data_IF_112428542624
#
_entry.id   IF_112428542624
#
_cell.length_a   1.000
_cell.length_b   1.000
_cell.length_c   1.000
_cell.angle_alpha   90.00
_cell.angle_beta   90.00
_cell.angle_gamma   90.00
#
_symmetry.space_group_name_H-M   'P 1'
#
loop_
_entity.id
_entity.type
_entity.pdbx_description
1 polymer ?
#
# COMPACT_ATOMS: atom_id res chain seq x y z
N UNK A 1 -10.63 -68.23 -46.41
CA UNK A 1 -9.03 -67.15 -46.69
C UNK A 1 -9.14 -65.73 -46.47
N UNK A 2 -9.12 -64.60 -45.43
CA UNK A 2 -8.26 -63.59 -44.83
C UNK A 2 -8.68 -63.35 -43.32
N UNK A 3 -8.00 -63.77 -42.39
CA UNK A 3 -7.90 -62.99 -40.93
C UNK A 3 -7.72 -62.05 -41.52
N UNK A 4 -8.59 -61.06 -40.17
CA UNK A 4 -7.95 -59.45 -40.16
C UNK A 4 -8.22 -59.93 -38.21
N UNK A 5 -7.54 -60.18 -37.28
CA UNK A 5 -7.41 -59.91 -36.17
C UNK A 5 -6.92 -58.14 -35.69
N UNK A 6 -7.69 -57.63 -35.23
CA UNK A 6 -7.86 -56.20 -34.75
C UNK A 6 -7.34 -56.14 -33.14
N UNK A 7 -6.34 -55.96 -33.12
CA UNK A 7 -6.17 -56.01 -31.32
C UNK A 7 -6.62 -54.42 -30.46
N UNK A 8 -7.11 -55.07 -29.25
CA UNK A 8 -7.32 -53.53 -28.96
C UNK A 8 -6.79 -53.43 -27.86
N UNK A 9 -5.64 -52.08 -27.97
CA UNK A 9 -4.77 -52.04 -27.34
C UNK A 9 -5.86 -51.33 -26.26
N UNK A 10 -5.77 -51.45 -25.05
CA UNK A 10 -6.07 -50.63 -23.87
C UNK A 10 -5.22 -49.52 -23.25
N UNK A 11 -5.36 -48.49 -23.23
CA UNK A 11 -4.51 -47.64 -23.34
C UNK A 11 -4.60 -47.42 -21.53
N UNK A 12 -4.04 -47.69 -20.74
CA UNK A 12 -3.57 -48.04 -19.36
C UNK A 12 -3.65 -46.17 -19.06
N UNK A 13 -4.70 -45.11 -18.75
CA UNK A 13 -4.66 -43.88 -17.90
C UNK A 13 -4.00 -43.99 -16.47
N UNK A 14 -2.55 -44.10 -16.37
CA UNK A 14 -2.11 -43.93 -15.56
C UNK A 14 -3.09 -42.61 -14.72
N UNK A 15 -3.97 -42.91 -13.36
CA UNK A 15 -3.93 -41.95 -12.14
C UNK A 15 -2.86 -41.28 -11.71
N UNK A 16 -2.25 -40.23 -11.74
CA UNK A 16 -1.35 -39.73 -10.97
C UNK A 16 -2.37 -38.90 -9.86
N UNK A 17 -2.29 -39.58 -8.54
CA UNK A 17 -3.15 -39.03 -7.50
C UNK A 17 -2.65 -37.84 -7.71
N UNK A 18 -3.53 -36.52 -7.17
CA UNK A 18 -3.37 -35.22 -6.82
C UNK A 18 -2.84 -35.21 -5.51
N UNK A 19 -1.07 -34.31 -5.54
CA UNK A 19 -0.29 -34.25 -4.43
C UNK A 19 -1.83 -33.63 -3.14
N UNK A 20 -2.22 -34.05 -1.86
CA UNK A 20 -3.03 -33.66 -1.20
C UNK A 20 -2.02 -31.72 -1.14
N UNK A 21 -2.79 -30.95 -1.91
CA UNK A 21 -2.34 -28.83 -1.61
C UNK A 21 -2.44 -29.30 0.03
N UNK A 22 -1.75 -28.70 0.65
CA UNK A 22 -1.44 -28.46 2.14
C UNK A 22 -2.31 -27.30 2.52
N UNK A 23 -3.54 -27.61 2.91
CA UNK A 23 -4.68 -25.86 2.90
C UNK A 23 -3.88 -24.57 3.49
N UNK A 24 -3.85 -23.74 2.92
CA UNK A 24 -2.95 -22.54 3.53
C UNK A 24 -3.47 -22.31 5.01
N UNK A 25 -2.60 -22.35 5.88
CA UNK A 25 -3.06 -22.09 7.41
C UNK A 25 -4.06 -20.76 7.52
N UNK A 26 -4.39 -21.03 8.75
CA UNK A 26 -6.15 -19.61 8.43
C UNK A 26 -5.35 -18.67 9.22
N UNK A 27 -6.09 -17.76 7.55
CA UNK A 27 -5.60 -16.25 7.89
C UNK A 27 -5.99 -15.88 9.39
N UNK A 28 -5.34 -15.50 10.35
CA UNK A 28 -5.35 -14.26 10.97
C UNK A 28 -5.30 -12.67 10.96
N UNK A 29 -6.62 -12.82 11.39
CA UNK A 29 -7.21 -11.14 11.13
C UNK A 29 -6.25 -10.15 12.00
N UNK A 30 -5.51 -9.29 11.76
CA UNK A 30 -4.98 -8.19 12.21
C UNK A 30 -6.19 -7.07 12.84
N UNK A 31 -6.53 -7.42 14.25
CA UNK A 31 -7.01 -6.44 14.69
C UNK A 31 -6.99 -4.57 14.39
N UNK A 32 -7.98 -3.94 14.42
CA UNK A 32 -7.89 -2.54 14.51
C UNK A 32 -7.56 -1.77 13.58
N UNK A 33 -7.52 -2.73 12.15
CA UNK A 33 -6.62 -2.32 10.56
C UNK A 33 -7.64 -2.55 10.04
N UNK A 34 -7.80 -1.44 8.65
CA UNK A 34 -7.79 -1.75 7.52
C UNK A 34 -7.07 -1.32 6.91
N UNK A 35 -6.88 -1.22 5.65
CA UNK A 35 -6.04 -1.13 4.40
C UNK A 35 -7.17 -0.48 3.10
N UNK A 36 -6.78 0.88 3.13
CA UNK A 36 -7.86 1.73 1.89
C UNK A 36 -6.48 1.70 0.81
N UNK A 37 -6.32 1.34 -0.61
CA UNK A 37 -6.40 2.13 -1.80
C UNK A 37 -6.99 3.14 -2.39
N UNK A 38 -6.55 3.78 -2.43
CA UNK A 38 -7.07 5.57 -3.15
C UNK A 38 -7.09 4.94 -4.97
N UNK A 39 -7.49 5.73 -5.62
CA UNK A 39 -7.62 6.18 -6.90
C UNK A 39 -5.99 6.91 -7.35
N UNK A 40 -5.58 6.39 -8.16
CA UNK A 40 -4.22 7.54 -8.70
C UNK A 40 -4.67 8.79 -8.97
N UNK A 41 -6.41 9.45 -8.67
CA UNK A 41 -6.34 10.64 -9.18
C UNK A 41 -6.47 11.35 -8.20
N UNK A 42 -6.59 10.64 -6.66
CA UNK A 42 -6.69 10.96 -5.42
C UNK A 42 -5.82 11.75 -4.85
N UNK A 43 -5.53 12.95 -4.67
CA UNK A 43 -4.78 13.47 -3.80
C UNK A 43 -4.37 13.19 -2.15
N UNK A 44 -3.39 13.18 -2.05
CA UNK A 44 -3.22 13.71 -0.20
C UNK A 44 -3.81 13.89 0.63
N UNK A 45 -4.62 15.35 0.20
CA UNK A 45 -5.62 16.19 0.65
C UNK A 45 -6.58 14.95 1.10
N UNK A 46 -7.39 14.86 -0.23
CA UNK A 46 -8.82 14.45 -0.34
C UNK A 46 -8.48 13.29 0.35
N UNK A 47 -7.38 12.13 0.22
CA UNK A 47 -7.57 11.24 1.60
C UNK A 47 -7.42 11.56 2.99
N UNK A 48 -6.59 12.46 3.17
CA UNK A 48 -6.57 13.03 4.64
C UNK A 48 -8.33 13.81 4.84
N UNK A 49 -8.69 14.53 3.94
CA UNK A 49 -10.09 14.91 4.34
C UNK A 49 -11.13 14.05 4.55
N UNK A 50 -11.21 13.09 3.76
CA UNK A 50 -11.82 11.51 3.77
C UNK A 50 -11.94 10.78 5.31
N UNK A 51 -10.37 10.79 5.68
CA UNK A 51 -10.23 9.89 7.02
C UNK A 51 -10.32 10.63 7.79
N UNK A 52 -9.91 12.29 7.90
CA UNK A 52 -10.52 12.65 9.36
C UNK A 52 -12.49 12.91 9.14
N UNK A 53 -12.92 12.85 7.78
CA UNK A 53 -14.04 13.60 8.40
C UNK A 53 -14.67 11.86 8.73
N UNK A 54 -14.45 10.55 8.95
CA UNK A 54 -14.15 9.84 9.77
C UNK A 54 -13.92 9.75 10.81
N UNK A 55 -13.09 10.30 11.46
CA UNK A 55 -12.22 10.88 12.84
C UNK A 55 -11.16 9.34 12.93
N UNK A 56 -10.98 8.82 11.80
CA UNK A 56 -9.75 7.91 12.23
C UNK A 56 -7.98 8.99 11.96
N UNK A 57 -7.53 7.86 12.86
CA UNK A 57 -5.85 7.82 12.31
C UNK A 57 -5.86 7.35 11.32
N UNK A 58 -4.16 7.24 10.47
CA UNK A 58 -3.84 7.20 9.73
C UNK A 58 -2.64 6.43 10.19
N UNK A 59 -2.67 5.15 10.68
CA UNK A 59 -1.20 3.97 10.97
C UNK A 59 0.06 4.26 10.04
N UNK A 60 0.09 3.68 8.92
CA UNK A 60 0.72 3.82 7.99
C UNK A 60 0.06 4.03 6.69
N UNK A 61 0.99 5.27 6.04
CA UNK A 61 0.94 5.54 4.01
C UNK A 61 1.66 5.02 3.61
N UNK A 62 2.03 4.81 2.38
CA UNK A 62 2.97 4.80 1.33
C UNK A 62 2.62 5.38 0.49
N UNK A 63 2.93 6.07 -0.17
CA UNK A 63 3.72 7.25 -1.20
C UNK A 63 4.47 7.28 -2.08
N UNK A 64 4.51 7.62 -3.42
CA UNK A 64 5.72 8.30 -4.19
C UNK A 64 4.94 9.74 -4.69
N UNK A 65 6.22 10.44 -4.20
CA UNK A 65 6.32 11.88 -4.03
C UNK A 65 7.23 12.35 -5.50
N UNK A 66 7.10 13.48 -6.23
CA UNK A 66 8.07 14.01 -7.00
C UNK A 66 7.90 15.27 -6.82
N UNK A 67 9.41 16.15 -6.51
CA UNK A 67 9.53 17.62 -6.01
C UNK A 67 9.65 18.02 -7.75
N UNK A 68 9.40 19.27 -7.95
CA UNK A 68 9.52 20.50 -8.46
C UNK A 68 11.05 21.43 -7.70
N UNK A 69 11.61 21.41 -7.32
CA UNK A 69 12.80 21.54 -6.48
C UNK A 69 13.88 21.09 -7.46
N UNK A 70 14.73 22.36 -7.37
CA UNK A 70 16.32 21.65 -8.28
C UNK A 70 16.95 20.58 -7.74
N UNK A 71 17.18 19.88 -8.72
CA UNK A 71 18.47 18.35 -8.13
C UNK A 71 19.10 18.49 -7.12
N UNK A 72 19.95 19.61 -7.29
CA UNK A 72 20.75 20.06 -6.19
C UNK A 72 20.52 20.41 -4.28
N UNK A 73 18.75 20.35 -4.49
CA UNK A 73 17.88 20.58 -3.46
C UNK A 73 18.13 19.10 -2.96
N UNK A 74 18.36 17.93 -3.00
CA UNK A 74 18.08 16.67 -2.83
C UNK A 74 18.36 16.69 -1.41
N UNK A 75 19.62 16.92 -0.61
CA UNK A 75 20.03 17.69 0.52
C UNK A 75 19.10 17.79 1.57
N UNK A 76 18.76 19.01 0.75
CA UNK A 76 17.64 19.93 1.40
C UNK A 76 16.45 19.15 1.90
N UNK A 77 16.09 18.94 0.48
CA UNK A 77 14.53 17.68 0.68
C UNK A 77 14.51 16.70 1.67
N UNK A 78 15.98 15.91 1.60
CA UNK A 78 15.95 14.87 2.74
C UNK A 78 16.01 15.21 4.24
N UNK A 79 17.11 15.94 4.37
CA UNK A 79 16.54 16.68 5.99
C UNK A 79 15.62 17.16 6.16
N UNK A 80 15.02 18.00 5.57
CA UNK A 80 13.32 18.39 5.90
C UNK A 80 12.75 17.51 6.23
N UNK A 81 12.19 16.43 5.20
CA UNK A 81 11.68 15.35 5.60
C UNK A 81 11.95 14.31 7.24
N UNK A 82 13.53 14.23 6.71
CA UNK A 82 13.84 13.18 8.33
C UNK A 82 13.66 13.94 9.43
N UNK A 83 13.02 15.19 9.75
CA UNK A 83 12.91 16.26 10.28
C UNK A 83 11.57 15.89 11.27
N UNK A 84 11.12 15.67 10.53
CA UNK A 84 9.64 14.94 10.83
C UNK A 84 9.37 13.97 11.96
N UNK A 85 8.61 14.05 12.51
CA UNK A 85 8.40 13.02 13.87
C UNK A 85 7.74 11.83 13.55
N UNK A 86 6.79 11.71 12.34
CA UNK A 86 6.51 10.77 11.79
C UNK A 86 7.23 10.09 10.82
N UNK A 87 8.20 9.99 10.19
CA UNK A 87 9.04 9.29 9.31
C UNK A 87 9.47 8.49 10.41
N UNK A 88 9.81 6.72 9.42
CA UNK A 88 10.34 5.85 10.47
C UNK A 88 12.18 6.48 10.09
N UNK A 89 12.22 6.26 11.41
CA UNK A 89 14.11 7.09 11.18
C UNK A 89 15.09 5.08 11.70
N UNK A 90 16.19 5.49 10.95
CA UNK A 90 16.85 4.24 10.18
C UNK A 90 17.31 3.16 11.39
N UNK A 91 16.45 3.60 12.46
CA UNK A 91 17.44 2.33 13.18
C UNK A 91 16.51 0.98 13.60
N UNK A 92 15.55 -0.01 12.76
CA UNK A 92 15.36 -1.03 12.89
C UNK A 92 15.98 -1.70 11.54
N UNK A 93 15.72 -3.22 11.55
CA UNK A 93 16.41 -4.15 10.59
C UNK A 93 15.26 -4.44 10.28
N UNK A 94 14.44 -3.79 9.63
CA UNK A 94 13.26 -4.24 8.70
C UNK A 94 12.72 -2.46 7.98
N UNK A 95 13.32 -1.67 7.55
CA UNK A 95 12.80 -1.13 6.23
C UNK A 95 12.93 0.49 6.38
N UNK A 96 13.64 1.13 5.64
CA UNK A 96 14.23 2.40 5.18
C UNK A 96 12.94 3.23 4.94
N UNK A 97 12.67 4.26 5.36
CA UNK A 97 11.78 5.21 5.09
C UNK A 97 12.47 6.26 4.41
N UNK A 98 11.88 6.91 3.58
CA UNK A 98 12.40 7.47 2.54
C UNK A 98 13.28 7.13 1.77
N UNK A 99 13.10 7.01 0.57
CA UNK A 99 14.02 7.01 -0.71
C UNK A 99 13.99 8.05 -1.24
N UNK A 100 15.28 8.60 -1.79
CA UNK A 100 14.97 9.56 -2.80
C UNK A 100 16.52 10.10 -3.22
N UNK A 101 16.15 10.35 -4.72
CA UNK A 101 17.41 10.07 -5.23
C UNK A 101 16.56 11.43 -6.75
N UNK A 102 17.59 11.50 -7.57
CA UNK A 102 16.95 12.53 -8.87
C UNK A 102 17.26 11.51 -10.19
N UNK A 103 16.59 11.67 -10.73
CA UNK A 103 15.67 10.64 -12.06
C UNK A 103 16.24 11.37 -12.99
N UNK A 104 16.10 10.43 -14.12
CA UNK A 104 16.70 10.70 -16.05
C UNK A 104 16.20 12.13 -15.76
N UNK A 105 15.26 12.82 -15.64
CA UNK A 105 14.47 14.10 -15.85
C UNK A 105 14.83 15.10 -14.85
N UNK A 106 15.72 14.75 -13.90
CA UNK A 106 16.73 15.46 -13.17
C UNK A 106 15.36 16.31 -12.19
N UNK A 107 14.61 15.33 -11.64
CA UNK A 107 13.61 15.51 -10.56
C UNK A 107 14.14 15.10 -9.48
N UNK A 108 13.59 15.40 -8.36
CA UNK A 108 13.86 14.68 -7.04
C UNK A 108 12.40 13.57 -7.02
N UNK A 109 12.36 12.57 -6.75
CA UNK A 109 12.05 11.44 -6.56
C UNK A 109 11.64 11.20 -4.93
N UNK A 110 10.92 10.69 -4.45
CA UNK A 110 10.55 10.32 -2.60
C UNK A 110 9.76 9.25 -2.75
N UNK A 111 10.30 8.04 -2.56
CA UNK A 111 9.25 7.01 -1.81
C UNK A 111 8.95 6.75 -0.35
N UNK A 112 8.22 8.07 -0.03
CA UNK A 112 7.98 7.95 1.56
C UNK A 112 6.52 6.85 2.27
N UNK A 113 7.31 6.32 3.61
CA UNK A 113 5.94 5.85 4.43
C UNK A 113 6.53 7.22 5.29
N UNK A 114 4.73 7.40 5.69
CA UNK A 114 4.86 7.63 7.27
C UNK A 114 3.82 6.44 7.90
N UNK A 115 3.91 7.09 9.21
CA UNK A 115 3.58 6.03 10.55
C UNK A 115 2.68 7.31 11.50
N UNK A 116 2.19 6.56 11.98
CA UNK A 116 0.87 7.42 13.32
C UNK A 116 0.66 9.06 13.21
N UNK A 117 0.02 9.03 12.00
CA UNK A 117 -0.62 10.21 11.47
C UNK A 117 -1.52 10.69 12.01
N UNK A 118 -1.79 11.41 13.24
CA UNK A 118 -2.62 12.22 13.73
C UNK A 118 -2.77 13.15 12.87
N UNK A 119 -3.93 13.99 13.55
CA UNK A 119 -4.91 15.02 12.54
C UNK A 119 -4.00 16.38 12.11
N UNK A 120 -2.92 16.79 13.29
CA UNK A 120 -1.74 17.73 13.51
C UNK A 120 -0.49 17.15 12.61
N UNK A 121 -0.21 15.57 12.54
CA UNK A 121 0.76 15.18 11.67
C UNK A 121 0.20 15.54 10.24
N UNK A 122 -1.38 15.05 9.77
CA UNK A 122 -1.57 15.07 8.39
C UNK A 122 -2.00 17.06 7.65
N UNK A 123 -2.05 17.86 8.69
CA UNK A 123 -1.74 18.93 8.69
C UNK A 123 0.14 19.41 8.89
N UNK A 124 0.60 19.06 9.65
CA UNK A 124 2.40 19.36 9.12
C UNK A 124 2.07 18.49 7.65
N UNK A 125 2.28 17.40 7.40
CA UNK A 125 2.58 17.00 6.18
C UNK A 125 1.82 17.64 4.97
N UNK A 126 0.97 17.97 5.12
CA UNK A 126 0.22 18.59 4.43
C UNK A 126 1.05 20.05 3.79
N UNK A 127 1.27 21.09 4.95
CA UNK A 127 2.79 21.76 4.49
C UNK A 127 3.54 21.52 4.27
N UNK A 128 4.33 20.68 4.28
CA UNK A 128 5.39 19.90 3.61
C UNK A 128 5.55 19.38 2.55
N UNK A 129 4.76 18.96 2.04
CA UNK A 129 4.13 18.90 0.48
C UNK A 129 4.32 20.88 -0.45
N UNK A 130 3.46 20.95 0.25
CA UNK A 130 3.44 22.87 -0.08
C UNK A 130 4.84 23.00 -0.29
N UNK A 131 5.55 23.12 0.96
CA UNK A 131 7.14 23.89 1.34
C UNK A 131 8.06 22.95 0.17
N UNK A 132 7.90 21.82 -0.25
CA UNK A 132 9.12 21.14 -0.64
C UNK A 132 8.88 20.53 -1.92
N UNK A 133 7.33 21.12 -2.91
CA UNK A 133 7.04 21.28 -4.00
C UNK A 133 6.50 19.79 -4.53
N UNK A 134 5.58 19.38 -3.37
CA UNK A 134 5.76 17.73 -3.96
C UNK A 134 4.28 17.59 -4.51
N UNK A 135 4.18 16.57 -5.77
CA UNK A 135 3.07 16.23 -6.36
C UNK A 135 3.52 14.58 -6.46
N UNK A 136 2.24 13.87 -5.94
CA UNK A 136 1.95 12.49 -6.32
C UNK A 136 2.60 12.03 -7.73
N UNK A 137 3.13 11.04 -7.73
CA UNK A 137 3.56 10.49 -8.85
C UNK A 137 2.30 9.65 -9.33
N UNK A 138 2.28 9.42 -10.66
CA UNK A 138 1.17 9.38 -11.57
C UNK A 138 0.86 7.54 -11.33
N UNK A 139 1.84 6.42 -10.79
CA UNK A 139 1.81 5.41 -11.28
C UNK A 139 1.93 4.29 -9.71
N UNK A 140 0.99 4.83 -8.95
CA UNK A 140 1.48 4.12 -7.82
C UNK A 140 0.17 4.18 -7.04
N UNK A 141 -0.72 3.41 -6.87
CA UNK A 141 -2.11 3.15 -5.97
C UNK A 141 -1.58 3.57 -4.54
N UNK A 142 -1.99 4.61 -3.72
CA UNK A 142 -1.53 4.95 -2.45
C UNK A 142 -2.48 4.10 -1.46
N UNK A 143 -1.50 3.42 -0.98
CA UNK A 143 -2.31 2.42 0.16
C UNK A 143 -1.66 2.69 2.02
N UNK A 144 -2.76 3.02 2.24
CA UNK A 144 -3.44 3.76 3.50
C UNK A 144 -3.67 2.85 4.53
N UNK A 145 -2.73 2.39 5.52
CA UNK A 145 -3.44 1.58 6.95
C UNK A 145 -4.40 2.85 7.97
N UNK A 146 -5.18 2.11 8.32
CA UNK A 146 -5.90 3.33 9.41
C UNK A 146 -6.54 2.34 10.53
N UNK A 147 -6.01 3.25 11.42
CA UNK A 147 -6.63 2.46 12.63
C UNK A 147 -8.52 2.53 12.78
N UNK A 148 -8.50 1.57 12.96
CA UNK A 148 -10.10 1.28 13.55
C UNK A 148 -10.59 1.01 14.68
N UNK A 149 -11.86 1.23 14.71
CA UNK A 149 -12.04 0.21 16.46
C UNK A 149 -12.25 -1.05 16.21
N UNK A 150 -11.80 -2.31 16.82
CA UNK A 150 -11.82 -3.44 16.87
C UNK A 150 -13.06 -4.09 16.97
N UNK A 151 -13.30 -5.09 15.75
CA UNK A 151 -14.73 -5.91 15.61
C UNK A 151 -15.37 -5.01 14.43
N UNK A 152 -14.87 -3.54 14.11
CA UNK A 152 -15.61 -2.48 13.22
C UNK A 152 -14.79 -3.04 11.59
N UNK A 153 -13.60 -4.03 11.67
CA UNK A 153 -12.62 -3.41 10.41
C UNK A 153 -13.66 -4.03 9.00
N UNK A 154 -14.75 -4.86 8.85
CA UNK A 154 -15.58 -4.95 8.20
C UNK A 154 -16.09 -4.18 7.65
N UNK A 155 -16.74 -3.67 8.98
CA UNK A 155 -18.14 -2.19 8.46
C UNK A 155 -17.16 -1.20 7.90
N UNK A 156 -16.02 -0.72 8.46
CA UNK A 156 -15.44 0.01 7.73
C UNK A 156 -14.72 -0.05 6.45
N UNK A 157 -14.17 -0.94 6.55
CA UNK A 157 -13.65 -1.82 4.41
C UNK A 157 -14.86 -1.25 3.84
N UNK A 158 -16.38 -1.75 4.17
CA UNK A 158 -17.39 -1.55 3.48
C UNK A 158 -17.84 -0.13 3.11
N UNK A 159 -17.59 0.84 4.12
CA UNK A 159 -18.15 2.46 4.09
C UNK A 159 -17.12 3.11 3.25
N UNK A 160 -15.91 2.90 2.96
CA UNK A 160 -14.67 3.09 2.79
C UNK A 160 -14.83 2.95 1.10
N UNK A 161 -15.28 1.41 0.99
CA UNK A 161 -15.87 1.18 -0.59
C UNK A 161 -16.99 1.62 -1.46
N UNK A 162 -17.15 2.45 -0.65
CA UNK A 162 -18.77 3.93 -1.45
C UNK A 162 -18.13 4.86 -1.48
N UNK A 163 -16.71 5.58 -1.38
CA UNK A 163 -16.37 6.50 -1.58
C UNK A 163 -16.10 6.53 -3.09
N UNK A 164 -16.21 7.55 -3.90
CA UNK A 164 -15.65 7.62 -5.02
C UNK A 164 -14.54 7.88 -5.75
N UNK A 165 -13.74 8.27 -4.21
CA UNK A 165 -11.96 8.51 -3.82
C UNK A 165 -11.27 7.07 -3.67
N UNK A 166 -12.13 6.09 -3.59
CA UNK A 166 -11.41 4.80 -3.04
C UNK A 166 -11.15 3.50 -4.07
N UNK A 167 -10.40 2.89 -4.47
CA UNK A 167 -10.36 2.09 -5.11
C UNK A 167 -10.82 0.63 -4.75
N UNK A 168 -9.92 0.42 -3.54
CA UNK A 168 -10.48 -0.74 -2.79
C UNK A 168 -9.90 -0.53 -1.27
N UNK A 169 -11.03 -0.62 -0.27
CA UNK A 169 -10.86 -1.18 1.10
C UNK A 169 -11.14 -2.89 1.57
N UNK A 170 -9.87 -2.97 2.19
CA UNK A 170 -10.29 -4.54 3.19
C UNK A 170 -9.44 -4.23 4.21
N UNK A 171 -9.89 -5.84 4.95
CA UNK A 171 -9.45 -5.93 6.20
C UNK A 171 -7.96 -6.73 6.14
N UNK A 172 -7.05 -5.99 7.20
CA UNK A 172 -5.70 -6.83 7.00
C UNK A 172 -5.62 -7.79 7.62
N UNK A 173 -4.99 -9.69 6.77
CA UNK A 173 -4.69 -10.78 7.82
C UNK A 173 -2.96 -10.45 7.26
N UNK A 174 -2.87 -11.64 8.73
CA UNK A 174 -1.18 -12.74 8.41
C UNK A 174 -1.38 -13.93 8.01
N UNK A 175 -0.86 -14.33 7.32
CA UNK A 175 -0.13 -15.70 7.05
C UNK A 175 0.64 -15.33 8.41
N UNK A 176 0.44 -17.01 8.96
CA UNK A 176 1.40 -17.46 9.86
C UNK A 176 2.35 -18.31 9.28
#
# INVERSE_FOLDING_TARGET
MNHYLLVWVALLVGCSKPTPQTDPEPETLVPERVIVAFKPATSTRQGFDLVSSYKLSVSSLNIRYVSSLPADSLAYVTRHMYSKPYFVKPNFTDGTTLISYVDSTRSIEAFVVLQELTATHQKDWLSTIEHLHLSVALNGPSRWQLNVEKGREKQWASEFNKSSLVDTAYVEYFYK
#
